data_IF_542012237765
#
_entry.id   IF_542012237765
#
_cell.length_a   1.000
_cell.length_b   1.000
_cell.length_c   1.000
_cell.angle_alpha   90.00
_cell.angle_beta   90.00
_cell.angle_gamma   90.00
#
_symmetry.space_group_name_H-M   'P 1'
#
loop_
_entity.id
_entity.type
_entity.pdbx_description
1 polymer ?
#
# COMPACT_ATOMS: atom_id res chain seq x y z
N UNK A 1 13.73 -8.99 8.57
CA UNK A 1 12.75 -7.68 8.54
C UNK A 1 13.80 -6.77 9.11
N UNK A 2 13.79 -5.45 8.76
CA UNK A 2 14.84 -4.13 9.39
C UNK A 2 14.18 -4.01 10.85
N UNK A 3 14.86 -3.66 11.53
CA UNK A 3 14.84 -2.99 13.08
C UNK A 3 13.44 -2.07 13.52
N UNK A 4 12.68 -1.57 12.33
CA UNK A 4 12.05 -0.83 12.10
C UNK A 4 10.52 -1.48 11.44
N UNK A 5 10.23 -2.99 11.92
CA UNK A 5 9.20 -3.20 11.20
C UNK A 5 8.60 -3.51 10.24
N UNK A 6 9.43 -3.11 8.84
CA UNK A 6 8.84 -3.36 7.80
C UNK A 6 9.91 -4.11 7.20
N UNK A 7 9.81 -4.35 5.71
CA UNK A 7 10.36 -5.28 4.90
C UNK A 7 10.39 -4.82 3.30
N UNK A 8 11.16 -5.02 2.74
CA UNK A 8 11.40 -4.55 1.11
C UNK A 8 11.19 -6.23 0.16
N UNK A 9 10.38 -6.34 -0.31
CA UNK A 9 10.60 -7.66 -0.99
C UNK A 9 10.52 -7.75 -2.94
N UNK A 10 11.14 -8.05 -3.21
CA UNK A 10 11.49 -8.00 -5.11
C UNK A 10 10.42 -8.45 -5.32
N UNK A 11 9.75 -7.67 -6.78
CA UNK A 11 9.37 -7.89 -7.37
C UNK A 11 9.62 -8.45 -9.11
N UNK A 12 8.93 -9.87 -9.84
CA UNK A 12 9.89 -10.06 -10.64
C UNK A 12 9.27 -9.23 -11.83
N UNK A 13 9.94 -8.83 -13.09
CA UNK A 13 9.76 -8.03 -14.26
C UNK A 13 8.16 -8.65 -14.71
N UNK A 14 8.13 -9.64 -14.90
CA UNK A 14 6.89 -10.45 -15.10
C UNK A 14 5.68 -10.00 -14.47
N UNK A 15 6.05 -10.27 -12.95
CA UNK A 15 4.42 -10.01 -12.25
C UNK A 15 4.06 -8.47 -12.46
N UNK A 16 5.65 -7.47 -12.45
CA UNK A 16 4.71 -6.18 -12.69
C UNK A 16 4.60 -5.75 -14.14
N UNK A 17 4.94 -6.96 -15.32
CA UNK A 17 4.16 -6.83 -16.46
C UNK A 17 2.40 -6.72 -16.37
N UNK A 18 2.16 -8.03 -15.80
CA UNK A 18 0.87 -8.74 -15.58
C UNK A 18 0.23 -7.89 -14.78
N UNK A 19 0.44 -7.03 -13.50
CA UNK A 19 -0.13 -6.33 -12.60
C UNK A 19 -0.53 -4.58 -13.72
N UNK A 20 0.31 -4.30 -14.13
CA UNK A 20 0.28 -3.24 -15.12
C UNK A 20 -0.69 -3.39 -16.23
N UNK A 21 -0.50 -4.54 -16.92
CA UNK A 21 -1.44 -4.77 -18.13
C UNK A 21 -2.98 -4.76 -17.55
N UNK A 22 -3.19 -5.61 -16.26
CA UNK A 22 -4.23 -5.74 -15.71
C UNK A 22 -5.14 -4.50 -15.27
N UNK A 23 -4.60 -3.61 -14.59
CA UNK A 23 -4.64 -2.13 -14.48
C UNK A 23 -5.11 -1.64 -15.68
N UNK A 24 -4.61 -1.48 -16.76
CA UNK A 24 -4.69 -0.60 -17.75
C UNK A 24 -6.02 -1.15 -19.19
N UNK A 25 -6.18 -2.49 -18.64
CA UNK A 25 -7.31 -4.18 -19.28
C UNK A 25 -8.69 -3.09 -18.25
N UNK A 26 -8.71 -2.95 -16.98
CA UNK A 26 -9.63 -3.23 -16.15
C UNK A 26 -10.11 -1.60 -15.61
N UNK A 27 -9.17 -0.50 -15.85
CA UNK A 27 -9.74 1.04 -15.05
C UNK A 27 -10.22 1.90 -16.22
N UNK A 28 -10.17 1.55 -17.40
CA UNK A 28 -10.78 2.26 -18.25
C UNK A 28 -12.04 1.80 -18.01
N UNK A 29 -13.03 1.00 -17.08
CA UNK A 29 -14.07 1.24 -17.45
C UNK A 29 -14.83 1.68 -15.96
N UNK A 30 -14.18 1.59 -15.28
CA UNK A 30 -14.37 2.14 -13.65
C UNK A 30 -13.98 3.35 -13.61
N UNK A 31 -15.13 4.44 -12.73
CA UNK A 31 -15.21 6.03 -12.25
C UNK A 31 -13.90 5.79 -11.29
N UNK A 32 -12.91 6.40 -11.26
CA UNK A 32 -12.53 6.46 -9.75
C UNK A 32 -13.04 7.31 -8.53
N UNK A 33 -12.86 6.79 -7.37
CA UNK A 33 -13.86 7.56 -6.51
C UNK A 33 -12.43 8.51 -6.11
N UNK A 34 -12.75 9.61 -5.80
CA UNK A 34 -11.73 10.82 -5.17
C UNK A 34 -12.13 10.82 -3.63
N UNK A 35 -11.16 10.33 -2.59
CA UNK A 35 -11.26 10.03 -1.47
C UNK A 35 -10.52 11.16 -0.69
N UNK A 36 -11.12 12.18 -0.32
CA UNK A 36 -11.20 13.19 0.52
C UNK A 36 -11.90 12.65 1.93
N UNK A 37 -11.26 12.69 3.55
CA UNK A 37 -11.40 12.58 4.19
C UNK A 37 -11.98 14.26 4.62
N UNK A 38 -13.20 13.83 5.71
CA UNK A 38 -14.10 15.23 5.34
C UNK A 38 -13.26 15.57 7.04
N UNK A 39 -12.60 15.91 7.70
CA UNK A 39 -11.57 16.03 8.91
C UNK A 39 -10.41 16.37 8.85
N UNK A 40 -9.70 17.39 8.38
CA UNK A 40 -8.29 17.93 7.88
C UNK A 40 -7.70 17.82 6.54
N UNK A 41 -8.40 16.96 5.47
CA UNK A 41 -7.51 16.56 4.21
C UNK A 41 -6.40 15.81 4.71
N UNK A 42 -6.91 14.95 4.95
CA UNK A 42 -5.86 13.54 5.53
C UNK A 42 -5.63 12.94 4.26
N UNK A 43 -6.62 13.19 3.00
CA UNK A 43 -6.22 12.32 1.80
C UNK A 43 -6.70 13.10 0.80
N UNK A 44 -6.10 13.40 -0.28
CA UNK A 44 -6.29 13.51 -1.51
C UNK A 44 -5.92 12.72 -2.83
N UNK A 45 -6.80 11.93 -3.28
CA UNK A 45 -6.36 10.68 -4.45
C UNK A 45 -7.31 10.14 -5.71
N UNK A 46 -7.04 10.01 -6.18
CA UNK A 46 -7.80 9.09 -6.83
C UNK A 46 -7.98 7.62 -6.65
N UNK A 47 -8.77 6.60 -6.43
CA UNK A 47 -8.73 5.73 -6.18
C UNK A 47 -9.71 4.66 -7.25
N UNK A 48 -9.44 3.36 -7.44
CA UNK A 48 -9.67 2.25 -7.47
C UNK A 48 -9.94 0.84 -6.90
N UNK A 49 -10.97 0.22 -6.81
CA UNK A 49 -10.74 -1.09 -6.36
C UNK A 49 -10.75 -1.90 -7.04
N UNK A 50 -9.77 -2.85 -6.93
CA UNK A 50 -8.50 -3.73 -7.78
C UNK A 50 -9.38 -5.27 -7.51
N UNK A 51 -10.43 -5.76 -8.55
CA UNK A 51 -11.28 -7.05 -8.61
C UNK A 51 -10.42 -8.10 -8.22
N UNK A 52 -10.42 -9.53 -7.57
CA UNK A 52 -9.86 -10.57 -7.85
C UNK A 52 -9.37 -10.61 -8.90
N UNK A 53 -7.62 -10.78 -9.56
CA UNK A 53 -7.55 -11.46 -10.56
C UNK A 53 -5.43 -11.68 -10.16
N UNK A 54 -4.59 -11.33 -11.39
CA UNK A 54 -3.02 -11.60 -10.98
C UNK A 54 -2.89 -10.74 -9.97
N UNK A 55 -3.14 -9.07 -9.98
CA UNK A 55 -2.59 -8.39 -9.07
C UNK A 55 -3.40 -9.24 -7.19
N UNK A 56 -4.11 -9.76 -7.20
CA UNK A 56 -4.77 -10.68 -5.38
C UNK A 56 -3.41 -11.68 -5.49
N UNK A 57 -2.75 -12.35 -6.51
CA UNK A 57 -2.48 -13.67 -6.55
C UNK A 57 -0.84 -12.96 -6.31
N UNK A 58 -0.23 -11.93 -6.94
CA UNK A 58 0.80 -11.79 -6.15
C UNK A 58 0.93 -11.14 -5.21
N UNK A 59 0.11 -10.36 -4.23
CA UNK A 59 0.14 -9.88 -3.04
C UNK A 59 -0.34 -11.27 -2.15
N UNK A 60 -1.12 -12.65 -2.88
CA UNK A 60 -1.01 -13.17 -1.89
C UNK A 60 0.59 -13.78 -1.43
N UNK A 61 1.00 -14.11 -2.63
CA UNK A 61 2.88 -14.38 -2.67
C UNK A 61 3.63 -13.77 -1.98
N UNK A 62 3.51 -12.41 -2.04
CA UNK A 62 4.28 -11.43 -1.06
C UNK A 62 3.96 -11.36 0.56
N UNK A 63 2.54 -11.20 0.60
CA UNK A 63 1.96 -11.28 2.15
C UNK A 63 2.39 -12.78 2.41
N UNK A 64 2.47 -14.09 1.83
CA UNK A 64 3.36 -14.85 2.85
C UNK A 64 4.71 -15.62 3.01
N UNK A 65 5.19 -14.67 2.58
CA UNK A 65 7.02 -13.75 2.31
C UNK A 65 6.87 -13.12 2.89
N UNK A 66 5.94 -12.40 3.83
CA UNK A 66 6.86 -11.42 4.58
C UNK A 66 5.97 -11.90 6.11
N UNK A 67 4.56 -12.78 6.03
CA UNK A 67 4.78 -13.52 7.54
C UNK A 67 5.52 -14.42 7.59
N UNK A 68 6.71 -14.88 6.79
CA UNK A 68 7.30 -16.00 7.60
C UNK A 68 8.20 -15.14 8.40
N UNK A 69 8.25 -13.58 8.54
CA UNK A 69 9.00 -12.69 9.29
C UNK A 69 8.01 -12.41 10.65
N UNK A 70 6.61 -11.53 9.99
CA UNK A 70 5.65 -11.26 10.58
C UNK A 70 4.96 -12.19 11.57
N UNK A 71 4.70 -13.33 11.09
CA UNK A 71 4.44 -14.73 12.00
C UNK A 71 3.12 -14.66 12.99
N UNK A 72 2.01 -13.63 11.89
CA UNK A 72 1.06 -13.51 12.42
C UNK A 72 -0.02 -14.34 12.03
N UNK A 73 -1.19 -14.83 13.02
CA UNK A 73 -2.29 -15.48 11.89
C UNK A 73 -2.97 -14.87 11.26
N UNK A 74 -2.78 -14.98 10.28
CA UNK A 74 -3.54 -14.21 8.75
C UNK A 74 -4.73 -15.21 8.24
N UNK A 75 -5.63 -14.52 7.46
CA UNK A 75 -6.35 -15.52 6.78
C UNK A 75 -6.12 -15.21 5.19
N UNK A 76 -6.70 -13.91 4.98
CA UNK A 76 -6.56 -13.73 3.37
C UNK A 76 -6.19 -12.34 3.41
N UNK A 77 -6.03 -11.63 1.84
CA UNK A 77 -6.54 -10.50 1.43
C UNK A 77 -8.05 -9.90 2.04
N UNK A 78 -7.82 -8.32 2.50
CA UNK A 78 -8.94 -7.72 2.62
C UNK A 78 -9.44 -7.13 1.63
N UNK A 79 -8.69 -6.18 0.98
CA UNK A 79 -8.89 -5.37 0.18
C UNK A 79 -7.71 -4.91 -1.06
N UNK A 80 -7.17 -4.93 -1.83
CA UNK A 80 -6.85 -4.32 -2.95
C UNK A 80 -6.79 -2.93 -3.44
N UNK A 81 -6.12 -2.06 -3.66
CA UNK A 81 -6.47 -0.65 -4.60
C UNK A 81 -5.31 0.06 -5.28
N UNK A 82 -5.62 0.61 -6.61
CA UNK A 82 -5.17 1.15 -7.05
C UNK A 82 -5.20 2.71 -6.78
N UNK A 83 -4.26 3.48 -6.27
CA UNK A 83 -4.32 5.17 -6.14
C UNK A 83 -3.18 6.03 -7.18
N UNK A 84 -3.88 6.60 -7.79
CA UNK A 84 -2.65 7.64 -8.20
C UNK A 84 -2.80 9.10 -7.61
N UNK A 85 -1.77 9.57 -6.93
CA UNK A 85 -1.17 10.58 -6.23
C UNK A 85 -0.68 11.58 -7.13
N UNK A 86 -1.67 12.85 -7.53
CA UNK A 86 -0.96 13.85 -8.49
C UNK A 86 -0.42 14.87 -7.77
N UNK A 87 0.37 16.14 -8.14
CA UNK A 87 1.08 17.62 -7.36
C UNK A 87 0.19 17.59 -6.84
N UNK A 88 0.86 17.52 -5.47
CA UNK A 88 -0.03 18.37 -4.06
C UNK A 88 -0.52 17.44 -3.66
N UNK A 89 -1.10 16.10 -3.77
CA UNK A 89 -1.61 15.10 -2.97
C UNK A 89 -0.61 14.45 -2.18
N UNK A 90 -0.78 13.89 -1.01
CA UNK A 90 -0.18 13.63 0.43
C UNK A 90 -1.72 12.33 0.76
N UNK A 91 -0.75 11.90 1.93
CA UNK A 91 -1.62 11.12 2.77
C UNK A 91 -1.13 11.42 4.08
N UNK A 92 -1.79 12.27 4.99
CA UNK A 92 -0.93 12.34 6.47
C UNK A 92 -0.66 11.14 7.65
N UNK A 93 -0.19 11.28 8.62
CA UNK A 93 -0.46 10.39 9.45
C UNK A 93 -1.62 9.55 10.22
N UNK A 94 -1.43 8.14 9.90
CA UNK A 94 -2.31 6.70 10.37
C UNK A 94 -2.16 5.78 10.64
N UNK A 95 -2.57 4.95 11.01
CA UNK A 95 -3.30 3.05 11.43
C UNK A 95 -3.57 3.00 10.18
N UNK A 96 -3.94 1.76 9.88
CA UNK A 96 -4.78 1.12 9.00
C UNK A 96 -5.37 -0.21 9.53
N UNK A 97 -4.91 -0.45 10.71
CA UNK A 97 -5.83 -0.98 12.49
C UNK A 97 -7.38 -0.55 12.00
N UNK A 98 -7.33 0.99 11.88
CA UNK A 98 -8.71 1.58 13.06
C UNK A 98 -9.83 2.21 11.06
N UNK A 99 -9.53 0.48 10.29
CA UNK A 99 -10.33 0.69 9.19
C UNK A 99 -12.27 0.39 9.61
N UNK A 100 -12.43 0.09 10.52
CA UNK A 100 -13.80 -0.37 11.21
C UNK A 100 -14.31 -1.71 11.02
N UNK A 101 -13.26 -2.20 10.48
CA UNK A 101 -13.08 -3.69 10.33
C UNK A 101 -12.82 -4.38 11.87
N UNK A 102 -12.58 -3.81 13.29
CA UNK A 102 -12.85 -4.01 14.01
C UNK A 102 -11.03 -4.67 14.89
N UNK A 103 -9.77 -4.25 13.83
CA UNK A 103 -8.67 -4.41 14.10
C UNK A 103 -8.18 -5.62 13.59
N UNK A 104 -8.87 -5.95 12.32
CA UNK A 104 -8.45 -7.43 11.47
C UNK A 104 -7.49 -7.02 10.78
N UNK A 105 -6.57 -6.15 10.36
CA UNK A 105 -5.71 -5.49 9.08
C UNK A 105 -4.08 -6.31 10.36
N UNK A 106 -3.39 -7.10 9.54
CA UNK A 106 -2.40 -7.64 10.21
C UNK A 106 -0.98 -6.81 9.34
N UNK A 107 -0.92 -7.16 8.10
CA UNK A 107 0.00 -6.21 6.85
C UNK A 107 -0.62 -5.67 6.37
N UNK A 108 0.38 -4.33 5.92
CA UNK A 108 0.08 -3.48 5.06
C UNK A 108 0.78 -3.67 4.39
N UNK A 109 0.77 -3.54 2.74
CA UNK A 109 1.73 -3.28 1.60
C UNK A 109 0.95 -2.25 1.02
N UNK A 110 2.33 -1.78 0.76
CA UNK A 110 2.35 -0.94 -0.70
C UNK A 110 3.30 -1.21 -2.24
N UNK A 111 2.67 -1.14 -3.45
CA UNK A 111 3.43 -1.15 -4.27
C UNK A 111 3.44 0.05 -5.44
N UNK A 112 4.81 0.36 -5.40
CA UNK A 112 4.64 1.51 -6.49
C UNK A 112 5.33 0.89 -7.78
N UNK A 113 4.29 1.53 -8.76
CA UNK A 113 4.12 1.25 -9.93
C UNK A 113 5.27 1.55 -11.09
N UNK A 114 5.28 2.99 -10.74
CA UNK A 114 6.58 3.75 -11.72
C UNK A 114 7.45 4.48 -10.86
N UNK A 115 8.50 5.16 -11.55
CA UNK A 115 9.59 5.74 -10.90
C UNK A 115 9.96 6.93 -11.51
N UNK A 116 8.85 7.56 -12.28
CA UNK A 116 8.78 9.23 -13.17
C UNK A 116 8.10 10.38 -12.39
N UNK A 117 8.42 10.41 -10.92
CA UNK A 117 7.52 11.08 -10.04
C UNK A 117 8.93 11.46 -8.69
N UNK A 118 8.41 12.82 -8.56
CA UNK A 118 9.26 13.13 -7.08
C UNK A 118 8.13 13.33 -5.90
N UNK A 119 8.59 13.43 -4.75
CA UNK A 119 8.04 13.36 -3.73
C UNK A 119 7.39 11.68 -2.72
N UNK A 120 6.26 11.54 -2.47
CA UNK A 120 5.52 10.43 -2.05
C UNK A 120 6.36 9.57 -1.48
N UNK A 121 6.88 10.12 -0.93
CA UNK A 121 8.03 9.22 0.13
C UNK A 121 6.66 8.23 1.17
N UNK A 122 7.09 6.71 1.46
CA UNK A 122 6.57 6.13 2.34
C UNK A 122 7.35 6.78 3.99
N UNK A 123 6.62 6.73 4.91
CA UNK A 123 7.01 7.02 5.83
C UNK A 123 6.47 6.09 7.29
N UNK A 124 7.61 5.41 8.16
CA UNK A 124 6.76 4.88 9.13
C UNK A 124 7.80 5.42 10.18
N UNK A 125 6.71 5.69 11.50
CA UNK A 125 6.91 6.67 12.31
C UNK A 125 7.12 5.09 14.07
N UNK A 126 8.54 4.51 14.86
CA UNK A 126 8.49 3.78 15.07
C UNK A 126 9.47 4.23 16.30
N UNK A 127 8.93 4.11 17.35
CA UNK A 127 10.24 4.73 18.59
C UNK A 127 10.28 5.72 19.00
N UNK A 128 9.83 7.06 17.93
CA UNK A 128 9.90 8.40 18.23
C UNK A 128 10.42 8.63 16.85
N UNK A 129 11.39 7.96 16.24
CA UNK A 129 12.06 8.33 15.08
C UNK A 129 10.79 8.40 13.74
N UNK A 130 11.44 9.09 12.73
CA UNK A 130 10.81 8.64 11.70
C UNK A 130 12.06 8.47 10.19
N UNK A 131 11.13 6.89 9.66
CA UNK A 131 12.26 6.10 8.80
C UNK A 131 11.19 6.53 7.18
N UNK A 132 12.52 7.12 6.35
CA UNK A 132 11.68 7.42 4.77
C UNK A 132 12.42 6.26 4.27
N UNK A 133 11.44 6.05 3.87
CA UNK A 133 11.55 4.55 2.35
C UNK A 133 11.32 5.25 0.83
N UNK A 134 12.31 5.31 0.35
CA UNK A 134 11.73 5.46 -1.10
C UNK A 134 11.86 4.63 -2.02
N UNK A 135 10.54 4.25 -2.16
CA UNK A 135 9.65 3.22 -2.73
C UNK A 135 10.26 2.90 -4.26
N UNK A 136 10.48 1.61 -4.84
CA UNK A 136 10.77 1.26 -6.19
C UNK A 136 9.72 0.26 -6.74
N UNK A 137 9.78 0.66 -8.07
CA UNK A 137 8.61 -0.35 -8.72
C UNK A 137 9.06 -1.33 -9.11
N UNK A 138 10.30 -1.95 -8.80
CA UNK A 138 11.04 -3.53 -8.50
C UNK A 138 10.20 -4.13 -6.89
N UNK A 139 9.69 -3.32 -5.86
CA UNK A 139 9.74 -4.17 -4.98
C UNK A 139 8.73 -3.67 -3.88
N UNK A 140 7.45 -4.57 -3.42
CA UNK A 140 6.99 -4.15 -2.31
C UNK A 140 7.51 -3.69 -1.22
N UNK A 141 7.09 -2.91 -0.51
CA UNK A 141 6.80 -2.67 1.10
C UNK A 141 5.89 -3.03 1.47
N UNK A 142 5.97 -4.10 2.61
CA UNK A 142 5.49 -4.60 3.64
C UNK A 142 5.53 -4.40 5.19
N UNK A 143 5.05 -3.87 5.82
CA UNK A 143 5.22 -3.08 7.26
C UNK A 143 3.60 -4.00 8.16
N UNK A 144 3.63 -3.79 9.15
CA UNK A 144 2.51 -3.93 10.27
C UNK A 144 0.94 -3.11 10.40
N UNK A 145 0.40 -3.31 10.65
CA UNK A 145 -0.87 -2.54 10.00
C UNK A 145 -0.90 -1.14 11.19
N UNK A 146 -0.83 -1.68 12.20
CA UNK A 146 -0.27 -0.72 13.34
C UNK A 146 0.82 0.33 13.55
N UNK A 147 1.63 0.42 12.44
CA UNK A 147 2.41 1.08 12.55
C UNK A 147 2.03 2.56 12.00
N UNK A 148 1.70 3.89 12.29
CA UNK A 148 1.79 5.41 12.13
C UNK A 148 2.67 5.08 11.00
N UNK A 149 2.15 5.25 9.91
CA UNK A 149 2.67 5.91 8.91
C UNK A 149 2.11 7.13 7.72
N UNK A 150 2.82 7.71 6.87
CA UNK A 150 2.20 8.73 5.81
C UNK A 150 2.59 8.19 4.32
N UNK A 151 2.57 8.86 3.94
CA UNK A 151 2.66 9.40 2.17
C UNK A 151 3.00 10.90 2.33
N UNK A 152 4.54 11.52 2.05
CA UNK A 152 4.54 13.01 1.52
C UNK A 152 4.05 13.46 0.55
N UNK A 153 4.42 14.30 0.20
CA UNK A 153 3.82 15.44 -0.70
C UNK A 153 4.06 14.94 -2.22
N UNK A 154 3.63 15.09 -2.68
CA UNK A 154 4.12 14.89 -4.58
C UNK A 154 4.43 16.12 -5.30
N UNK A 155 5.67 16.36 -5.29
CA UNK A 155 6.04 17.78 -5.60
C UNK A 155 6.38 17.62 -7.12
N UNK A 156 6.14 16.60 -8.25
CA UNK A 156 6.12 16.41 -9.53
C UNK A 156 5.59 15.27 -10.18
N UNK A 157 4.95 14.73 -11.53
CA UNK A 157 4.47 13.69 -11.86
C UNK A 157 3.58 13.15 -10.73
N UNK A 158 2.89 11.77 -11.31
CA UNK A 158 1.68 11.14 -10.96
C UNK A 158 2.44 10.29 -10.61
N UNK A 159 2.35 9.68 -8.74
CA UNK A 159 2.94 8.38 -8.50
C UNK A 159 1.51 7.24 -8.30
N UNK A 160 1.76 6.08 -9.23
CA UNK A 160 1.12 5.30 -9.31
C UNK A 160 1.04 4.42 -8.24
N UNK A 161 0.15 3.65 -7.52
CA UNK A 161 1.18 2.72 -6.20
C UNK A 161 -0.31 1.76 -6.21
N UNK A 162 -0.34 0.57 -6.20
CA UNK A 162 -1.20 -0.50 -5.40
C UNK A 162 -0.82 -0.74 -4.02
N UNK A 163 -1.96 -1.08 -3.34
CA UNK A 163 -2.09 -0.83 -1.82
C UNK A 163 -3.18 -1.95 -1.48
N UNK A 164 -2.99 -3.13 -0.40
CA UNK A 164 -3.34 -4.14 -0.10
C UNK A 164 -2.96 -4.44 1.55
N UNK A 165 -4.00 -4.87 1.91
CA UNK A 165 -4.23 -5.26 3.16
C UNK A 165 -4.97 -6.58 3.25
N UNK A 166 -3.79 -7.55 4.13
CA UNK A 166 -3.93 -9.04 5.03
C UNK A 166 -4.81 -8.72 6.15
N UNK A 167 -5.92 -9.28 6.39
CA UNK A 167 -6.14 -9.51 7.60
C UNK A 167 -6.06 -11.24 7.65
N UNK A 168 -6.70 -11.17 9.45
CA UNK A 168 -6.39 -12.00 10.52
C UNK A 168 -7.60 -12.06 11.94
N UNK A 169 -7.25 -12.83 12.66
CA UNK A 169 -8.05 -13.00 13.83
C UNK A 169 -7.50 -11.54 14.52
N UNK A 170 -8.53 -11.05 15.38
CA UNK A 170 -8.62 -9.75 16.22
C UNK A 170 -7.29 -9.54 17.24
N UNK A 171 -6.67 -8.57 16.64
CA UNK A 171 -5.41 -8.59 18.28
C UNK A 171 -6.29 -8.83 19.73
N UNK A 172 -5.78 -9.33 20.45
CA UNK A 172 -6.17 -9.58 21.86
C UNK A 172 -5.28 -9.40 22.45
#
# INVERSE_FOLDING_TARGET
MSAYGYMRIPISARDKFEAVDEINRGIGIQQPARVTSHEDNVRSVKMWRIPKGKIWDIFRKVSQQANKEFQYDIDDIQDVQYLEYGVGDYYDIHTDINDGSGGQRKISMTWTLNDDYEGGDLRIYYGGEKVVIHNKSTEVVAFTSFMNHSVSIINKGTRKVLVCWIKGKRWQ
#
